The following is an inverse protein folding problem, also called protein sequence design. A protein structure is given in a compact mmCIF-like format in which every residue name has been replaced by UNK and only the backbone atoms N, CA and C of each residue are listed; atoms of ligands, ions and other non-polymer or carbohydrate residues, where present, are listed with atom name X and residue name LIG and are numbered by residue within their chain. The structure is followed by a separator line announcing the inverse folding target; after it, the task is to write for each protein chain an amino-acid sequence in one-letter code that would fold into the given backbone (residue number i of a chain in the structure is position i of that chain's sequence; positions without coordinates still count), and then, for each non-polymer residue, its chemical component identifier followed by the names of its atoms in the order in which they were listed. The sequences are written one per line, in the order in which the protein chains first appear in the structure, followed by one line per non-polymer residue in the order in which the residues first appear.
data_IF_855944033007
#
_entry.id   IF_855944033007
#
_cell.length_a   1.000
_cell.length_b   1.000
_cell.length_c   1.000
_cell.angle_alpha   90.00
_cell.angle_beta   90.00
_cell.angle_gamma   90.00
#
_symmetry.space_group_name_H-M   'P 1'
#
loop_
_entity.id
_entity.type
_entity.pdbx_description
1 polymer ?
#
# COMPACT_ATOMS: atom_id res chain seq x y z
N UNK A 1 13.75 -9.56 -20.52
CA UNK A 1 12.45 -9.78 -20.84
C UNK A 1 11.95 -10.76 -19.67
N UNK A 2 10.86 -10.54 -18.99
CA UNK A 2 10.08 -11.71 -18.34
C UNK A 2 9.32 -12.97 -19.04
N UNK A 3 9.55 -14.03 -18.65
CA UNK A 3 8.17 -15.30 -19.35
C UNK A 3 6.84 -15.28 -19.09
N UNK A 4 6.55 -15.64 -19.95
CA UNK A 4 5.36 -15.57 -20.00
C UNK A 4 4.51 -15.71 -18.41
N UNK A 5 3.27 -15.18 -18.03
CA UNK A 5 3.18 -15.66 -16.79
C UNK A 5 2.57 -17.81 -16.67
N UNK A 6 2.89 -18.09 -15.43
CA UNK A 6 2.14 -19.11 -15.63
C UNK A 6 0.60 -19.35 -15.50
N UNK A 7 0.34 -21.04 -15.82
CA UNK A 7 -0.67 -20.62 -15.10
C UNK A 7 -0.96 -20.99 -13.77
N UNK A 8 -2.44 -20.79 -13.53
CA UNK A 8 -2.84 -20.63 -12.56
C UNK A 8 -2.76 -22.02 -11.81
N UNK A 9 -2.98 -23.21 -12.21
CA UNK A 9 -2.82 -24.48 -11.63
C UNK A 9 -1.14 -24.92 -11.19
N UNK A 10 -0.22 -24.16 -11.83
CA UNK A 10 1.23 -24.21 -11.27
C UNK A 10 2.05 -23.21 -10.78
N UNK A 11 1.04 -22.33 -10.17
CA UNK A 11 1.55 -20.81 -9.59
C UNK A 11 2.43 -21.51 -8.40
N UNK A 12 3.02 -21.26 -7.46
CA UNK A 12 3.46 -21.04 -5.90
C UNK A 12 2.78 -20.52 -4.88
N UNK A 13 2.05 -19.25 -5.51
CA UNK A 13 1.24 -18.08 -4.88
C UNK A 13 0.08 -18.29 -5.39
N UNK A 14 -1.22 -18.53 -4.45
CA UNK A 14 -2.17 -18.26 -4.87
C UNK A 14 -3.06 -17.20 -5.49
N UNK A 15 -4.06 -16.93 -6.02
CA UNK A 15 -4.56 -16.09 -6.65
C UNK A 15 -5.38 -14.96 -6.28
N UNK A 16 -5.27 -15.27 -4.83
CA UNK A 16 -5.70 -14.50 -3.88
C UNK A 16 -7.28 -14.68 -3.31
N UNK A 17 -7.45 -14.48 -2.19
CA UNK A 17 -8.97 -14.44 -2.32
C UNK A 17 -9.91 -13.47 -2.69
N UNK A 18 -11.00 -14.31 -2.87
CA UNK A 18 -12.50 -13.02 -3.73
C UNK A 18 -12.57 -12.44 -2.42
N UNK A 19 -12.83 -11.26 -2.48
CA UNK A 19 -13.31 -9.83 -1.57
C UNK A 19 -14.61 -9.15 -1.87
N UNK A 20 -14.81 -8.30 -1.48
CA UNK A 20 -15.70 -7.52 -2.01
C UNK A 20 -17.47 -7.78 -1.14
N UNK A 21 -17.28 -8.86 -0.16
CA UNK A 21 -18.49 -9.43 0.43
C UNK A 21 -19.12 -8.89 1.67
N UNK A 22 -17.76 -7.68 1.90
CA UNK A 22 -18.42 -7.14 3.08
C UNK A 22 -18.97 -5.75 2.86
N UNK A 23 -19.86 -5.56 3.21
CA UNK A 23 -20.80 -3.95 2.58
C UNK A 23 -21.45 -3.56 3.73
N UNK A 24 -20.92 -2.62 4.59
CA UNK A 24 -21.45 -2.44 5.81
C UNK A 24 -22.45 -0.83 5.67
N UNK A 25 -22.23 -0.56 4.71
CA UNK A 25 -22.64 1.18 3.81
C UNK A 25 -23.68 0.41 2.69
N UNK A 26 -24.87 1.26 2.81
CA UNK A 26 -25.90 1.58 2.15
C UNK A 26 -25.26 2.18 0.90
N UNK A 27 -25.89 1.79 -0.62
CA UNK A 27 -25.49 2.69 -1.57
C UNK A 27 -25.59 4.30 -1.52
N UNK A 28 -26.27 4.57 -1.13
CA UNK A 28 -26.45 6.31 -0.12
C UNK A 28 -25.51 6.67 0.59
N UNK A 29 -25.47 5.91 1.53
CA UNK A 29 -24.18 6.23 2.25
C UNK A 29 -22.89 6.58 1.42
N UNK A 30 -22.58 5.25 0.51
CA UNK A 30 -21.66 5.73 -0.16
C UNK A 30 -21.57 6.67 -1.00
N UNK A 31 -22.35 7.17 -1.80
CA UNK A 31 -23.03 8.14 -2.85
C UNK A 31 -22.58 9.67 -1.51
N UNK A 32 -23.21 9.68 -0.31
CA UNK A 32 -23.15 10.80 0.23
C UNK A 32 -21.69 10.84 0.69
N UNK A 33 -20.75 9.89 1.02
CA UNK A 33 -19.09 9.82 1.31
C UNK A 33 -18.28 10.31 -0.03
N UNK A 34 -18.53 10.06 -1.07
CA UNK A 34 -18.07 10.16 -2.44
C UNK A 34 -18.22 11.91 -2.86
N UNK A 35 -19.41 12.06 -2.51
CA UNK A 35 -20.09 13.60 -2.66
C UNK A 35 -19.13 14.46 -1.70
N UNK A 36 -19.44 14.30 -0.79
CA UNK A 36 -18.57 14.90 0.57
C UNK A 36 -17.03 14.74 0.53
N UNK A 37 -15.97 13.92 -0.62
CA UNK A 37 -14.55 13.53 -0.31
C UNK A 37 -14.81 14.74 -1.82
N UNK A 38 -15.80 14.64 -3.18
CA UNK A 38 -15.44 15.87 -4.01
C UNK A 38 -15.42 17.35 -3.35
N UNK A 39 -16.64 17.81 -2.56
CA UNK A 39 -16.48 18.70 -1.85
C UNK A 39 -14.99 19.01 -0.98
N UNK A 40 -14.53 18.45 -0.49
CA UNK A 40 -13.74 18.22 0.42
C UNK A 40 -12.18 19.01 -0.45
N UNK A 41 -12.31 18.23 -1.60
CA UNK A 41 -11.14 18.68 -2.81
C UNK A 41 -11.12 19.77 -3.45
N UNK A 42 -12.42 20.14 -3.81
CA UNK A 42 -12.85 21.09 -4.25
C UNK A 42 -12.91 22.77 -3.39
N UNK A 43 -13.68 22.68 -2.31
CA UNK A 43 -13.81 23.59 -1.73
C UNK A 43 -12.91 24.11 -0.95
N UNK A 44 -12.24 23.13 -0.18
CA UNK A 44 -11.22 23.21 0.66
C UNK A 44 -9.77 23.08 0.50
N UNK A 45 -9.49 21.92 -0.10
CA UNK A 45 -8.32 21.62 -1.03
C UNK A 45 -7.12 21.09 -0.06
N UNK A 46 -6.13 20.62 -0.29
CA UNK A 46 -4.67 20.69 0.56
C UNK A 46 -3.75 21.82 1.38
N UNK A 47 -3.94 21.97 2.41
CA UNK A 47 -2.74 22.78 3.10
C UNK A 47 -1.50 22.36 3.11
N UNK A 48 -0.52 22.87 2.75
CA UNK A 48 0.80 22.82 2.53
C UNK A 48 1.48 21.72 1.55
N UNK A 49 1.17 21.74 0.28
CA UNK A 49 1.48 20.64 -0.57
C UNK A 49 2.75 21.31 -0.86
N UNK A 50 3.60 19.91 -1.46
CA UNK A 50 4.80 19.67 -1.71
C UNK A 50 5.37 21.18 -3.21
N UNK A 51 6.30 21.74 -3.72
CA UNK A 51 6.81 21.94 -4.79
C UNK A 51 6.02 21.33 -5.83
N UNK A 52 6.67 19.80 -5.78
CA UNK A 52 6.65 18.83 -6.85
C UNK A 52 5.08 18.57 -6.86
N UNK A 53 4.26 18.51 -5.86
CA UNK A 53 2.95 18.09 -5.72
C UNK A 53 1.88 19.37 -6.42
N UNK A 54 2.71 20.91 -6.43
CA UNK A 54 1.57 21.72 -6.65
C UNK A 54 1.98 21.72 -8.50
N UNK A 55 3.67 21.56 -8.80
CA UNK A 55 3.59 21.72 -10.46
C UNK A 55 2.80 20.33 -10.90
N UNK A 56 3.12 19.28 -10.22
CA UNK A 56 1.86 17.83 -11.39
C UNK A 56 0.69 18.34 -11.21
N UNK A 57 -0.19 18.50 -10.18
CA UNK A 57 -1.69 18.93 -9.75
C UNK A 57 -2.25 20.22 -10.86
N UNK A 58 -1.10 21.16 -10.92
CA UNK A 58 -1.86 22.12 -11.78
C UNK A 58 -1.51 22.10 -12.96
N UNK A 59 -0.44 21.22 -13.65
CA UNK A 59 -0.63 20.93 -14.65
C UNK A 59 -1.42 20.21 -15.00
N UNK A 60 -2.08 19.22 -14.49
CA UNK A 60 -3.46 18.44 -14.30
C UNK A 60 -4.94 19.06 -14.37
N UNK A 61 -4.87 20.83 -14.09
CA UNK A 61 -5.84 21.77 -13.62
C UNK A 61 -6.72 21.90 -12.53
N UNK A 62 -5.45 21.61 -11.66
CA UNK A 62 -5.29 21.83 -10.18
C UNK A 62 -5.26 23.10 -9.83
N UNK A 63 -5.61 24.12 -9.09
CA UNK A 63 -5.70 25.52 -9.16
C UNK A 63 -5.19 25.76 -7.78
N UNK A 64 -4.49 26.49 -6.94
CA UNK A 64 -3.66 27.39 -6.27
C UNK A 64 -4.52 28.26 -5.70
N UNK A 65 -5.34 28.62 -4.49
CA UNK A 65 -6.12 29.68 -3.77
C UNK A 65 -5.24 30.76 -3.36
N UNK A 66 -5.99 31.52 -3.12
CA UNK A 66 -5.12 32.81 -2.68
C UNK A 66 -4.53 32.62 -1.14
N UNK A 67 -5.07 31.48 -0.71
CA UNK A 67 -5.06 31.19 0.98
C UNK A 67 -4.06 30.25 0.98
N UNK A 68 -3.58 29.96 -0.04
CA UNK A 68 -2.52 28.81 0.01
C UNK A 68 -2.88 27.54 -0.09
N UNK A 69 -3.75 27.05 -0.59
CA UNK A 69 -4.43 25.84 -0.84
C UNK A 69 -4.71 25.45 -2.21
N UNK A 70 -4.03 24.23 -2.28
CA UNK A 70 -4.17 23.48 -3.74
C UNK A 70 -5.53 22.75 -3.95
N UNK A 71 -6.40 22.94 -5.23
CA UNK A 71 -7.86 22.37 -5.00
C UNK A 71 -8.17 21.75 -6.06
N UNK A 72 -8.29 21.12 -6.45
CA UNK A 72 -9.10 20.23 -7.77
C UNK A 72 -9.85 19.90 -8.02
N UNK A 73 -10.55 20.44 -8.87
CA UNK A 73 -12.53 20.74 -9.55
C UNK A 73 -12.84 18.94 -9.40
N UNK A 74 -14.18 18.51 -9.37
CA UNK A 74 -14.72 17.09 -9.60
C UNK A 74 -14.26 16.68 -10.97
N UNK A 75 -14.17 17.78 -12.12
CA UNK A 75 -13.91 17.34 -13.38
C UNK A 75 -12.26 16.80 -13.08
N UNK A 76 -11.39 17.48 -12.35
CA UNK A 76 -10.16 17.08 -12.44
C UNK A 76 -9.51 15.52 -11.79
N UNK A 77 -10.61 15.40 -10.70
CA UNK A 77 -10.05 13.92 -9.76
C UNK A 77 -11.36 12.76 -10.59
N UNK A 78 -12.43 13.18 -11.26
CA UNK A 78 -12.84 11.94 -12.11
C UNK A 78 -11.91 11.77 -12.99
N UNK A 79 -10.77 12.56 -13.99
CA UNK A 79 -10.22 12.55 -15.09
C UNK A 79 -9.15 11.52 -14.55
N UNK A 80 -8.32 11.74 -13.22
CA UNK A 80 -7.59 11.67 -12.75
C UNK A 80 -8.04 10.16 -12.53
N UNK A 81 -8.98 9.80 -11.82
CA UNK A 81 -9.58 8.36 -11.27
C UNK A 81 -9.68 7.60 -12.62
N UNK A 82 -10.55 7.50 -13.67
CA UNK A 82 -10.24 7.54 -15.01
C UNK A 82 -9.20 6.49 -15.90
N UNK A 83 -8.41 7.44 -15.68
CA UNK A 83 -6.77 7.39 -16.41
C UNK A 83 -6.41 6.33 -15.14
N UNK A 84 -6.46 6.11 -14.07
CA UNK A 84 -5.78 5.46 -13.11
C UNK A 84 -5.89 3.71 -13.55
N UNK A 85 -5.07 3.19 -13.79
CA UNK A 85 -4.69 1.66 -13.90
C UNK A 85 -5.21 1.03 -13.09
N UNK A 86 -6.15 -0.05 -13.70
CA UNK A 86 -6.96 -0.98 -12.15
C UNK A 86 -6.65 -2.09 -12.36
N UNK A 87 -5.54 -2.64 -13.43
CA UNK A 87 -4.94 -3.65 -13.25
C UNK A 87 -3.43 -4.00 -12.75
N UNK A 88 -3.07 -3.89 -12.04
CA UNK A 88 -1.92 -3.38 -10.94
C UNK A 88 -1.44 -5.38 -10.87
N UNK A 89 0.07 -5.50 -11.45
CA UNK A 89 0.75 -6.44 -11.46
C UNK A 89 1.99 -5.99 -10.64
N UNK A 90 1.98 -6.27 -9.31
CA UNK A 90 3.42 -6.70 -8.16
C UNK A 90 4.17 -7.51 -8.63
N UNK A 91 5.28 -6.89 -9.14
CA UNK A 91 6.47 -7.67 -9.59
C UNK A 91 7.20 -8.63 -8.68
N UNK A 92 7.26 -9.91 -8.57
CA UNK A 92 8.16 -10.58 -7.49
C UNK A 92 9.34 -10.52 -8.30
N UNK A 93 10.45 -11.08 -7.44
CA UNK A 93 11.85 -11.41 -8.19
C UNK A 93 11.80 -12.27 -9.60
N UNK A 94 11.00 -13.15 -8.98
CA UNK A 94 10.96 -14.80 -9.86
C UNK A 94 9.53 -13.77 -10.12
N UNK A 95 9.31 -14.12 -11.88
CA UNK A 95 7.86 -13.99 -12.22
C UNK A 95 6.80 -14.99 -11.62
N UNK A 96 6.83 -16.20 -11.18
CA UNK A 96 6.44 -17.01 -10.33
C UNK A 96 5.75 -16.40 -9.54
N UNK A 97 6.00 -15.62 -8.75
CA UNK A 97 5.74 -14.81 -7.65
C UNK A 97 4.89 -13.50 -7.85
N UNK A 98 4.70 -13.07 -9.45
CA UNK A 98 3.85 -11.94 -9.71
C UNK A 98 2.34 -11.99 -9.07
N UNK A 99 2.21 -10.86 -8.85
CA UNK A 99 0.56 -10.86 -8.09
C UNK A 99 -0.21 -9.62 -9.28
N UNK A 100 -1.11 -10.73 -9.05
CA UNK A 100 -1.86 -9.34 -10.35
C UNK A 100 -3.10 -9.04 -9.63
N UNK A 101 -2.96 -8.11 -8.85
CA UNK A 101 -4.26 -7.00 -8.18
C UNK A 101 -5.09 -6.73 -9.22
N UNK A 102 -6.00 -7.28 -9.48
CA UNK A 102 -7.25 -7.12 -10.26
C UNK A 102 -8.78 -7.40 -9.89
N UNK A 103 -9.72 -6.39 -10.43
CA UNK A 103 -11.26 -7.60 -9.75
C UNK A 103 -11.27 -7.55 -8.44
N UNK A 104 -12.21 -8.36 -7.64
CA UNK A 104 -12.57 -8.68 -6.47
C UNK A 104 -11.54 -9.55 -5.74
N UNK A 105 -9.70 -9.30 -6.15
CA UNK A 105 -8.99 -10.48 -5.64
C UNK A 105 -8.15 -9.50 -4.36
N UNK A 106 -8.14 -10.28 -3.71
CA UNK A 106 -7.06 -9.85 -2.01
C UNK A 106 -6.62 -10.61 -2.05
N UNK A 107 -4.86 -9.92 -1.67
CA UNK A 107 -4.10 -10.42 -1.02
C UNK A 107 -3.63 -9.39 0.09
N UNK A 108 -2.87 -10.76 1.03
CA UNK A 108 -2.82 -10.22 2.36
C UNK A 108 -1.29 -9.87 2.34
N UNK A 109 -1.04 -9.08 3.33
CA UNK A 109 0.23 -8.86 3.62
C UNK A 109 0.62 -8.58 5.09
N UNK A 110 1.73 -8.46 5.84
CA UNK A 110 1.99 -8.09 6.78
C UNK A 110 2.16 -6.73 7.24
N UNK A 111 1.47 -6.62 8.81
CA UNK A 111 1.56 -5.26 9.18
C UNK A 111 3.31 -4.38 9.24
N UNK A 112 3.31 -3.28 8.98
CA UNK A 112 4.49 -2.71 9.45
C UNK A 112 4.69 -1.67 10.13
N UNK A 113 6.28 -1.77 10.82
CA UNK A 113 6.76 -0.73 11.38
C UNK A 113 6.22 -0.26 13.03
N UNK A 114 6.31 -1.63 13.41
CA UNK A 114 6.33 -1.68 14.72
C UNK A 114 7.44 -1.29 15.85
N UNK A 115 7.29 -0.51 16.59
CA UNK A 115 8.79 0.15 16.93
C UNK A 115 9.07 -0.74 18.66
N UNK A 116 8.22 -1.67 18.94
CA UNK A 116 7.85 -2.45 19.84
C UNK A 116 7.93 -4.00 19.98
N UNK A 117 7.96 -4.74 20.54
CA UNK A 117 7.61 -6.34 20.44
C UNK A 117 6.85 -6.83 21.96
N UNK A 118 5.62 -7.30 21.55
CA UNK A 118 5.43 -8.14 22.99
C UNK A 118 6.51 -9.34 22.83
N UNK A 119 7.17 -9.38 24.04
CA UNK A 119 8.09 -10.57 24.29
C UNK A 119 7.14 -11.89 25.17
N UNK A 120 6.90 -12.82 24.70
CA UNK A 120 5.94 -13.98 24.98
C UNK A 120 6.49 -14.47 25.95
N UNK A 121 7.82 -14.42 26.05
CA UNK A 121 8.84 -15.13 27.06
C UNK A 121 8.75 -14.32 28.08
N UNK A 122 9.19 -13.15 28.14
CA UNK A 122 9.70 -12.37 28.59
C UNK A 122 8.15 -11.55 29.35
N UNK A 123 7.22 -11.91 28.89
CA UNK A 123 5.83 -10.76 29.32
C UNK A 123 6.10 -9.53 29.76
N UNK A 124 7.53 -8.86 28.84
CA UNK A 124 6.90 -7.48 28.74
C UNK A 124 7.29 -6.75 27.38
N UNK A 125 6.98 -5.91 27.15
CA UNK A 125 6.88 -5.14 26.00
C UNK A 125 8.48 -4.74 25.64
N UNK A 126 9.52 -5.02 24.81
CA UNK A 126 10.77 -4.15 24.85
C UNK A 126 10.53 -3.79 22.93
N UNK A 127 12.20 -2.63 22.78
CA UNK A 127 11.94 -2.56 21.78
C UNK A 127 12.60 -3.24 20.29
N UNK A 128 12.14 -3.35 19.30
CA UNK A 128 11.96 -4.03 18.09
C UNK A 128 13.59 -3.94 17.46
N UNK A 129 13.92 -5.12 17.44
CA UNK A 129 15.31 -5.51 16.77
C UNK A 129 15.35 -6.34 15.39
N UNK A 130 16.65 -6.56 15.09
CA UNK A 130 16.96 -6.88 14.04
C UNK A 130 16.56 -8.34 13.59
N UNK A 131 16.69 -9.12 14.72
CA UNK A 131 16.27 -10.76 14.66
C UNK A 131 15.07 -10.64 14.50
N UNK A 132 13.77 -10.10 15.19
CA UNK A 132 12.70 -10.02 15.02
C UNK A 132 12.04 -10.11 13.63
N UNK A 133 12.54 -9.04 13.23
CA UNK A 133 12.72 -8.73 11.52
C UNK A 133 12.65 -9.89 11.23
N UNK A 134 14.17 -11.16 10.78
CA UNK A 134 14.48 -12.09 10.66
C UNK A 134 13.52 -13.30 10.71
N UNK A 135 13.22 -13.20 12.12
CA UNK A 135 12.05 -14.26 12.71
C UNK A 135 10.34 -14.34 11.97
N UNK A 136 10.03 -12.88 12.21
CA UNK A 136 8.88 -12.54 11.26
C UNK A 136 8.96 -12.79 9.76
N UNK A 137 9.98 -12.92 8.84
CA UNK A 137 9.94 -12.92 7.34
C UNK A 137 10.29 -14.40 7.33
N UNK A 138 10.89 -15.38 8.21
CA UNK A 138 10.72 -16.73 7.83
C UNK A 138 9.32 -17.44 8.34
N UNK A 139 9.01 -16.93 9.51
CA UNK A 139 7.53 -16.85 9.76
C UNK A 139 6.20 -16.53 8.91
N UNK A 140 6.52 -15.39 7.85
CA UNK A 140 5.73 -15.32 6.70
C UNK A 140 5.90 -16.30 5.93
N UNK A 141 7.19 -16.64 5.64
CA UNK A 141 7.31 -17.45 4.15
C UNK A 141 6.95 -18.88 4.84
N UNK A 142 6.54 -18.81 5.62
CA UNK A 142 5.70 -20.93 5.80
C UNK A 142 4.10 -20.50 5.66
N UNK A 143 3.81 -19.21 5.94
CA UNK A 143 1.85 -18.98 5.88
C UNK A 143 1.72 -18.36 4.40
N UNK A 144 0.95 -19.53 3.70
CA UNK A 144 0.13 -19.78 2.47
C UNK A 144 -0.62 -18.33 1.85
N UNK A 145 -1.47 -18.16 2.99
CA UNK A 145 -2.02 -16.65 2.49
C UNK A 145 -1.14 -15.35 2.82
N UNK A 146 -0.10 -15.78 3.23
CA UNK A 146 0.60 -14.50 3.61
C UNK A 146 1.31 -14.41 1.79
N UNK A 147 0.91 -13.39 1.12
CA UNK A 147 1.22 -13.18 -0.27
C UNK A 147 2.32 -12.18 -0.61
N UNK A 148 2.51 -10.84 0.53
CA UNK A 148 3.35 -9.80 0.59
C UNK A 148 3.65 -9.66 1.68
N UNK A 149 5.03 -9.43 2.16
CA UNK A 149 5.85 -9.47 3.42
C UNK A 149 6.65 -7.92 2.88
N UNK A 150 5.82 -7.77 4.24
CA UNK A 150 6.37 -5.46 4.12
C UNK A 150 7.01 -6.17 5.66
N UNK A 151 7.73 -4.97 5.98
CA UNK A 151 8.88 -4.83 6.82
C UNK A 151 8.02 -4.70 8.15
N UNK A 152 8.06 -5.62 8.93
CA UNK A 152 7.00 -5.88 10.30
C UNK A 152 7.46 -4.97 11.31
N UNK A 153 8.86 -4.71 11.59
CA UNK A 153 9.23 -3.75 12.92
C UNK A 153 10.37 -2.79 12.29
N UNK A 154 10.54 -1.88 13.21
CA UNK A 154 11.62 -1.06 12.92
C UNK A 154 12.60 -1.64 13.70
N UNK A 155 14.19 -1.70 12.75
CA UNK A 155 15.42 -2.06 13.14
C UNK A 155 15.94 -1.32 14.99
N UNK A 156 15.49 -1.48 15.65
CA UNK A 156 15.95 -0.38 16.96
C UNK A 156 17.43 -0.68 17.06
N UNK A 157 17.86 -1.68 17.10
CA UNK A 157 19.43 -2.21 17.20
C UNK A 157 20.46 -1.88 15.99
N UNK A 158 20.06 -1.25 15.07
CA UNK A 158 20.23 -0.66 13.86
C UNK A 158 20.57 0.83 13.55
N UNK A 159 22.14 1.47 13.53
CA UNK A 159 22.33 3.06 13.70
C UNK A 159 21.47 3.42 12.36
N UNK A 160 21.48 3.00 11.03
CA UNK A 160 21.42 3.33 10.33
C UNK A 160 20.11 2.77 9.95
N UNK A 161 18.69 2.41 10.10
CA UNK A 161 17.72 2.49 9.67
C UNK A 161 17.38 2.52 7.98
N UNK A 162 17.58 3.53 7.44
CA UNK A 162 16.80 4.31 6.56
C UNK A 162 17.74 3.02 5.20
N UNK A 163 19.12 2.91 5.53
CA UNK A 163 20.14 2.39 4.84
C UNK A 163 19.68 1.27 4.81
N UNK A 164 19.36 0.28 5.73
CA UNK A 164 18.82 -1.05 5.78
C UNK A 164 17.60 -1.31 5.72
N UNK A 165 16.62 -0.29 5.75
CA UNK A 165 15.14 -0.22 5.09
C UNK A 165 15.39 -0.31 3.68
N UNK A 166 16.10 0.33 2.82
CA UNK A 166 16.27 0.41 1.46
C UNK A 166 17.34 -1.21 0.97
N UNK A 167 18.02 -1.58 1.46
CA UNK A 167 18.26 -3.08 1.29
C UNK A 167 17.84 -4.25 1.76
N UNK A 168 16.55 -4.29 2.71
CA UNK A 168 15.93 -5.09 2.84
C UNK A 168 14.45 -4.78 2.01
N UNK A 169 14.36 -3.46 1.44
CA UNK A 169 13.15 -3.34 0.63
C UNK A 169 13.15 -4.12 -0.98
N UNK A 170 14.66 -4.10 -1.48
CA UNK A 170 15.21 -4.09 -2.30
C UNK A 170 14.91 -5.69 -2.46
N UNK A 171 15.10 -6.98 -1.33
CA UNK A 171 15.18 -7.78 -1.19
C UNK A 171 13.90 -8.92 -1.25
N UNK A 172 12.85 -8.30 -0.66
CA UNK A 172 11.94 -8.93 -0.79
C UNK A 172 10.61 -8.79 -1.68
N UNK A 173 10.89 -7.97 -2.83
CA UNK A 173 9.81 -7.64 -3.85
C UNK A 173 9.57 -9.14 -5.22
#
# INVERSE_FOLDING_TARGET
MRSAPLAEDIKPVHPGESGGQYRPLSDEDIAAVLENSFRILEEIGFNQATPHCIKTCTAYGAEMGEDGRLRMSREVVKKAIESSNRNLVLHGQDPKYDLHVTGSRVYFATAGAAVMIADPVGKTNREALAQDLYDMSRISDTCEHIHIFQRTNVLCDIKDNYAMDLNLSLIHI
#
